data_IF_588166631449
#
_entry.id   IF_588166631449
#
_cell.length_a   1.000
_cell.length_b   1.000
_cell.length_c   1.000
_cell.angle_alpha   90.00
_cell.angle_beta   90.00
_cell.angle_gamma   90.00
#
_symmetry.space_group_name_H-M   'P 1'
#
loop_
_entity.id
_entity.type
_entity.pdbx_description
1 polymer ?
#
# COMPACT_ATOMS: atom_id res chain seq x y z
N UNK A 1 -19.31 -28.26 9.09
CA UNK A 1 -18.53 -27.95 9.43
C UNK A 1 -18.40 -27.67 10.76
N UNK A 2 -17.89 -28.86 11.21
CA UNK A 2 -17.65 -28.77 12.55
C UNK A 2 -15.96 -27.72 13.25
N UNK A 3 -15.98 -27.66 14.74
CA UNK A 3 -15.52 -27.09 15.18
C UNK A 3 -13.91 -26.84 15.13
N UNK A 4 -13.52 -25.91 14.43
CA UNK A 4 -11.49 -25.44 15.39
C UNK A 4 -11.72 -25.07 16.17
N UNK A 5 -11.61 -25.37 17.48
CA UNK A 5 -11.65 -25.25 18.38
C UNK A 5 -10.57 -25.59 19.16
N UNK A 6 -9.30 -24.65 19.51
CA UNK A 6 -8.48 -25.11 20.75
C UNK A 6 -7.02 -24.79 20.05
N UNK A 7 -6.81 -24.05 19.01
CA UNK A 7 -5.61 -23.79 19.03
C UNK A 7 -5.24 -21.82 19.98
N UNK A 8 -4.67 -22.72 21.05
CA UNK A 8 -4.28 -21.29 21.85
C UNK A 8 -2.97 -19.80 20.96
N UNK A 9 -3.43 -19.36 21.00
CA UNK A 9 -2.61 -18.14 20.03
C UNK A 9 -1.97 -17.93 21.01
N UNK A 10 -0.07 -17.88 20.87
CA UNK A 10 1.17 -17.90 21.99
C UNK A 10 0.75 -15.83 22.05
N UNK A 11 0.24 -16.36 23.36
CA UNK A 11 0.91 -14.74 23.53
C UNK A 11 -0.65 -13.85 24.49
N UNK A 12 -1.94 -14.19 24.61
CA UNK A 12 -2.64 -13.67 24.74
C UNK A 12 -3.18 -13.78 26.38
N UNK A 13 -2.58 -14.70 26.64
CA UNK A 13 -2.10 -15.14 28.22
C UNK A 13 -0.90 -13.92 29.24
N UNK A 14 -0.77 -13.61 28.47
CA UNK A 14 0.42 -11.99 28.95
C UNK A 14 -0.21 -11.10 28.58
N UNK A 15 -1.40 -10.59 28.25
CA UNK A 15 -1.82 -9.54 27.68
C UNK A 15 -3.32 -8.95 29.04
N UNK A 16 -3.44 -9.85 29.38
CA UNK A 16 -4.94 -10.01 30.49
C UNK A 16 -4.42 -9.05 31.84
N UNK A 17 -3.02 -9.04 32.21
CA UNK A 17 -3.50 -7.92 33.57
C UNK A 17 -3.00 -6.63 33.12
N UNK A 18 -2.56 -6.00 32.25
CA UNK A 18 -2.31 -5.18 31.40
C UNK A 18 -3.14 -4.58 30.67
N UNK A 19 -4.55 -5.55 30.76
CA UNK A 19 -6.18 -4.97 29.50
C UNK A 19 -7.40 -4.48 30.40
N UNK A 20 -6.66 -5.23 31.87
CA UNK A 20 -8.15 -5.00 33.12
C UNK A 20 -8.20 -3.28 33.45
N UNK A 21 -7.34 -2.44 33.21
CA UNK A 21 -6.58 -1.59 34.10
C UNK A 21 -7.83 -0.02 34.07
N UNK A 22 -8.38 -0.06 32.78
CA UNK A 22 -9.30 1.36 32.21
C UNK A 22 -10.64 1.05 32.31
N UNK A 23 -11.77 1.11 32.69
CA UNK A 23 -13.10 1.31 32.41
C UNK A 23 -13.79 1.84 31.51
N UNK A 24 -12.86 2.08 30.10
CA UNK A 24 -14.02 3.27 29.18
C UNK A 24 -14.32 1.97 28.47
N UNK A 25 -15.55 1.59 27.95
CA UNK A 25 -15.93 0.64 27.19
C UNK A 25 -15.63 0.80 25.59
N UNK A 26 -15.68 2.44 25.48
CA UNK A 26 -14.88 2.64 24.20
C UNK A 26 -13.39 2.14 23.90
N UNK A 27 -12.68 2.20 24.70
CA UNK A 27 -11.45 2.15 24.59
C UNK A 27 -11.19 0.24 24.45
N UNK A 28 -12.18 -0.32 25.28
CA UNK A 28 -11.96 -1.50 25.09
C UNK A 28 -12.52 -2.35 23.98
N UNK A 29 -13.16 -1.52 23.16
CA UNK A 29 -14.23 -1.73 21.83
C UNK A 29 -12.86 -1.74 20.66
N UNK A 30 -11.76 -0.56 20.76
CA UNK A 30 -10.89 -0.10 20.22
C UNK A 30 -9.69 -1.14 20.66
N UNK A 31 -9.36 -1.88 21.62
CA UNK A 31 -8.57 -2.56 21.51
C UNK A 31 -9.08 -4.32 21.43
N UNK A 32 -10.03 -4.39 20.79
CA UNK A 32 -10.70 -5.72 20.32
C UNK A 32 -10.85 -5.63 19.24
N UNK A 33 -11.15 -4.54 18.58
CA UNK A 33 -11.49 -4.72 16.81
C UNK A 33 -9.59 -4.70 16.27
N UNK A 34 -9.09 -3.80 16.98
CA UNK A 34 -7.59 -3.71 16.70
C UNK A 34 -7.13 -5.27 16.58
N UNK A 35 -7.13 -6.20 17.62
CA UNK A 35 -6.76 -7.43 18.07
C UNK A 35 -6.96 -8.74 16.55
N UNK A 36 -8.65 -7.89 16.12
CA UNK A 36 -9.49 -8.94 15.53
C UNK A 36 -9.98 -9.17 13.96
N UNK A 37 -9.10 -9.40 12.96
CA UNK A 37 -9.06 -9.61 12.03
C UNK A 37 -10.26 -10.88 11.80
N UNK A 38 -10.81 -11.69 12.82
CA UNK A 38 -11.47 -13.12 13.23
C UNK A 38 -12.60 -12.92 13.66
N UNK A 39 -13.44 -11.55 13.87
CA UNK A 39 -14.66 -11.40 14.27
C UNK A 39 -15.51 -12.10 13.67
N UNK A 40 -16.32 -12.85 14.10
CA UNK A 40 -18.28 -13.38 13.29
C UNK A 40 -18.64 -12.22 13.74
N UNK A 41 -19.11 -11.74 12.53
CA UNK A 41 -20.15 -10.60 12.79
C UNK A 41 -21.94 -11.09 12.97
N UNK A 42 -21.76 -11.45 14.23
CA UNK A 42 -22.97 -12.00 15.06
C UNK A 42 -23.88 -10.57 14.95
N UNK A 43 -25.12 -11.04 15.26
CA UNK A 43 -25.83 -9.29 15.42
C UNK A 43 -25.48 -8.43 16.99
N UNK A 44 -25.29 -9.40 17.56
CA UNK A 44 -24.86 -8.15 18.87
C UNK A 44 -23.85 -7.49 18.57
N UNK A 45 -22.47 -7.87 17.97
CA UNK A 45 -21.49 -7.13 17.38
C UNK A 45 -21.13 -6.10 16.43
N UNK A 46 -22.74 -6.21 15.70
CA UNK A 46 -23.12 -5.16 14.47
C UNK A 46 -23.30 -4.41 14.97
N UNK A 47 -24.46 -4.34 16.43
CA UNK A 47 -24.97 -3.43 17.23
C UNK A 47 -24.16 -2.84 17.67
N UNK A 48 -23.11 -3.19 18.80
CA UNK A 48 -22.05 -2.63 18.81
C UNK A 48 -21.02 -2.35 18.31
N UNK A 49 -20.87 -1.98 16.87
CA UNK A 49 -20.26 -1.66 15.87
C UNK A 49 -20.61 -0.33 15.51
N UNK A 50 -21.99 -0.01 15.26
CA UNK A 50 -23.42 0.85 14.92
C UNK A 50 -23.17 1.66 16.27
N UNK A 51 -23.06 1.31 17.41
CA UNK A 51 -22.93 2.33 18.22
C UNK A 51 -21.85 3.01 18.40
N UNK A 52 -20.51 2.29 18.69
CA UNK A 52 -19.71 2.92 18.64
C UNK A 52 -18.97 3.63 17.41
N UNK A 53 -19.52 3.27 16.09
CA UNK A 53 -18.95 4.16 14.83
C UNK A 53 -19.92 5.08 14.77
N UNK A 54 -21.41 5.34 15.62
CA UNK A 54 -22.03 6.29 15.80
C UNK A 54 -21.80 7.43 16.67
N UNK A 55 -20.94 7.22 17.59
CA UNK A 55 -20.87 8.15 18.05
C UNK A 55 -19.72 9.35 17.76
N UNK A 56 -20.24 10.40 18.06
CA UNK A 56 -19.91 11.94 17.19
C UNK A 56 -18.13 11.99 17.97
N UNK A 57 -17.72 10.93 19.42
CA UNK A 57 -16.29 11.12 19.51
C UNK A 57 -15.19 10.53 18.62
N UNK A 58 -16.08 9.22 17.86
CA UNK A 58 -15.10 7.77 17.20
C UNK A 58 -14.60 9.07 16.14
N UNK A 59 -12.83 8.30 15.75
CA UNK A 59 -11.95 8.45 15.10
C UNK A 59 -11.38 7.47 14.04
N UNK A 60 -11.24 6.01 14.46
CA UNK A 60 -10.99 4.82 14.13
C UNK A 60 -11.33 4.85 12.69
N UNK A 61 -10.54 5.25 11.38
CA UNK A 61 -10.80 5.27 10.08
C UNK A 61 -10.89 3.68 9.79
N UNK A 62 -9.90 3.10 11.13
CA UNK A 62 -9.71 1.30 10.37
C UNK A 62 -10.74 0.68 11.00
N UNK A 63 -11.76 0.75 12.13
CA UNK A 63 -12.72 0.35 12.69
C UNK A 63 -13.72 0.41 11.62
N UNK A 64 -14.19 1.39 11.57
CA UNK A 64 -14.82 2.17 10.03
C UNK A 64 -14.98 1.53 8.47
N UNK A 65 -13.83 1.09 8.41
CA UNK A 65 -13.28 0.73 7.02
C UNK A 65 -13.75 -0.76 6.96
N UNK A 66 -13.14 -1.59 7.96
CA UNK A 66 -13.68 -2.71 8.34
C UNK A 66 -15.39 -3.35 8.73
N UNK A 67 -15.80 -2.33 9.32
CA UNK A 67 -17.24 -2.74 9.36
C UNK A 67 -17.98 -2.42 7.98
N UNK A 68 -17.71 -0.94 7.25
CA UNK A 68 -18.34 -0.92 5.92
C UNK A 68 -18.19 -1.83 5.09
N UNK A 69 -17.27 -2.44 4.77
CA UNK A 69 -17.22 -3.73 4.10
C UNK A 69 -17.90 -4.95 4.47
N UNK A 70 -18.35 -4.99 5.68
CA UNK A 70 -19.63 -5.64 5.99
C UNK A 70 -21.10 -5.20 5.70
N UNK A 71 -20.94 -3.87 6.13
CA UNK A 71 -22.28 -2.98 5.87
C UNK A 71 -22.71 -3.06 4.76
N UNK A 72 -22.10 -3.27 3.63
CA UNK A 72 -22.29 -3.11 2.15
C UNK A 72 -22.86 -4.24 1.88
N UNK A 73 -22.50 -5.10 2.24
CA UNK A 73 -22.79 -6.75 1.95
C UNK A 73 -24.20 -6.98 2.03
N UNK A 74 -24.60 -6.28 3.63
CA UNK A 74 -25.85 -6.75 4.15
C UNK A 74 -26.80 -5.42 4.28
N UNK A 75 -26.61 -4.55 3.42
CA UNK A 75 -27.54 -3.50 3.55
C UNK A 75 -27.72 -2.75 4.79
N UNK A 76 -26.50 -2.43 5.42
CA UNK A 76 -26.90 -1.70 6.83
C UNK A 76 -25.95 -0.21 6.24
N UNK A 77 -26.29 0.93 7.46
CA UNK A 77 -25.42 1.69 7.21
C UNK A 77 -24.14 1.60 7.22
N UNK A 78 -23.53 2.53 6.17
CA UNK A 78 -21.93 2.62 6.66
C UNK A 78 -21.34 4.07 7.14
N UNK A 79 -20.11 4.33 7.90
CA UNK A 79 -20.03 4.90 8.55
C UNK A 79 -18.53 5.32 7.89
N UNK A 80 -17.88 4.93 7.08
CA UNK A 80 -16.50 5.32 6.76
C UNK A 80 -16.05 6.71 6.35
N UNK A 81 -16.86 7.09 5.66
CA UNK A 81 -17.19 8.92 5.46
C UNK A 81 -16.90 9.78 6.40
N UNK A 82 -17.93 9.26 6.98
CA UNK A 82 -18.77 10.41 8.65
C UNK A 82 -17.27 9.90 9.55
N UNK A 83 -16.67 8.98 9.92
CA UNK A 83 -15.99 9.06 10.95
C UNK A 83 -14.73 9.38 9.95
N UNK A 84 -13.77 9.32 9.16
CA UNK A 84 -13.16 9.99 7.96
C UNK A 84 -12.65 11.41 8.23
N UNK A 85 -14.19 12.29 8.12
CA UNK A 85 -14.30 13.58 8.28
C UNK A 85 -13.96 13.86 9.36
N UNK A 86 -14.75 13.34 10.91
CA UNK A 86 -14.05 13.71 12.12
C UNK A 86 -12.73 13.46 12.14
N UNK A 87 -12.07 12.26 11.69
CA UNK A 87 -10.74 11.55 12.19
C UNK A 87 -9.75 12.94 11.25
N UNK A 88 -10.10 13.40 10.02
CA UNK A 88 -9.28 14.96 9.38
C UNK A 88 -9.55 16.15 10.28
N UNK A 89 -11.06 16.66 10.38
CA UNK A 89 -11.24 17.57 11.79
C UNK A 89 -10.37 17.38 13.27
N UNK A 90 -10.41 16.39 13.10
CA UNK A 90 -9.35 16.44 14.58
C UNK A 90 -7.99 16.62 14.56
N UNK A 91 -7.54 16.01 13.08
CA UNK A 91 -6.09 15.87 12.93
C UNK A 91 -5.80 17.45 12.71
N UNK A 92 -6.18 18.21 11.94
CA UNK A 92 -6.26 19.67 11.61
C UNK A 92 -6.46 20.39 12.98
N UNK A 93 -7.05 20.05 14.00
CA UNK A 93 -6.63 20.72 15.44
C UNK A 93 -5.15 20.26 16.00
N UNK A 94 -5.04 18.84 15.53
CA UNK A 94 -3.49 18.75 16.93
C UNK A 94 -2.45 18.97 15.99
N UNK A 95 -1.68 19.06 14.79
CA UNK A 95 -1.24 18.78 14.03
C UNK A 95 -0.04 20.17 14.01
N UNK A 96 -0.71 21.18 14.76
CA UNK A 96 -0.26 22.20 15.36
C UNK A 96 0.62 21.88 16.43
N UNK A 97 -0.10 21.14 17.63
CA UNK A 97 0.84 20.77 18.63
C UNK A 97 1.77 19.42 18.70
N UNK A 98 1.72 18.69 17.47
CA UNK A 98 2.15 17.08 17.16
C UNK A 98 2.66 17.33 15.57
N UNK A 99 3.55 18.22 15.19
CA UNK A 99 3.68 18.49 13.90
C UNK A 99 4.97 17.35 12.79
N UNK A 100 4.90 16.27 13.79
CA UNK A 100 5.91 15.30 13.35
C UNK A 100 4.67 14.20 13.17
N UNK A 101 3.79 14.04 13.80
CA UNK A 101 2.69 12.94 13.84
C UNK A 101 2.33 12.47 12.55
N UNK A 102 2.85 11.26 12.29
CA UNK A 102 3.10 10.71 10.56
C UNK A 102 1.69 10.28 10.62
N UNK A 103 0.95 9.80 11.66
CA UNK A 103 -0.26 9.17 11.48
C UNK A 103 -1.64 10.69 11.26
N UNK A 104 -0.77 11.87 12.39
CA UNK A 104 -1.92 13.02 11.72
C UNK A 104 -1.98 13.66 10.16
N UNK A 105 -0.59 13.62 9.45
CA UNK A 105 0.21 13.79 8.48
C UNK A 105 -0.93 12.61 7.48
N UNK A 106 -1.00 11.19 7.56
CA UNK A 106 -1.61 10.71 7.19
C UNK A 106 -3.03 11.27 6.50
N UNK A 107 -3.91 11.07 7.98
CA UNK A 107 -5.03 11.38 8.02
C UNK A 107 -5.22 12.90 7.34
N UNK A 108 -4.43 14.04 6.93
CA UNK A 108 -4.41 14.98 6.27
C UNK A 108 -4.29 15.37 4.85
N UNK A 109 -3.30 14.18 4.75
CA UNK A 109 -3.18 13.79 2.93
C UNK A 109 -4.26 12.84 2.65
N UNK A 110 -5.36 12.78 3.35
CA UNK A 110 -5.96 11.92 2.87
C UNK A 110 -7.19 12.80 1.07
N UNK A 111 -6.88 12.37 0.11
CA UNK A 111 -7.96 12.47 -1.11
C UNK A 111 -9.20 12.05 -0.68
N UNK A 112 -10.43 13.12 -1.56
CA UNK A 112 -11.26 12.47 -1.98
C UNK A 112 -11.35 11.19 -2.89
N UNK A 113 -12.42 10.58 -2.70
CA UNK A 113 -12.49 9.04 -3.97
C UNK A 113 -13.94 8.69 -3.79
N UNK A 114 -13.89 8.23 -5.18
CA UNK A 114 -15.45 7.70 -5.41
C UNK A 114 -16.31 7.56 -4.53
N UNK A 115 -15.23 6.50 -3.41
CA UNK A 115 -16.12 6.02 -2.19
C UNK A 115 -16.27 6.59 -0.49
N UNK A 116 -15.13 7.64 -0.50
CA UNK A 116 -15.20 8.44 0.68
C UNK A 116 -15.21 9.85 -0.37
N UNK A 117 -16.15 10.83 0.55
CA UNK A 117 -16.25 12.97 -0.14
C UNK A 117 -15.63 12.81 1.06
N UNK A 118 -14.33 13.14 1.14
CA UNK A 118 -13.79 14.46 2.02
C UNK A 118 -14.18 15.61 2.28
N UNK A 119 -14.40 16.53 3.07
CA UNK A 119 -14.96 17.78 3.88
C UNK A 119 -13.30 18.30 3.66
N UNK A 120 -13.15 19.82 2.50
CA UNK A 120 -11.97 20.39 2.31
C UNK A 120 -10.39 19.25 2.26
N UNK A 121 -11.19 18.85 1.44
CA UNK A 121 -9.38 17.98 0.88
C UNK A 121 -8.27 18.33 0.53
N UNK A 122 -7.40 18.22 0.63
CA UNK A 122 -5.57 18.75 0.22
C UNK A 122 -6.00 18.66 -1.00
N UNK A 123 -5.74 20.17 -1.69
CA UNK A 123 -4.99 19.65 -2.91
C UNK A 123 -4.20 18.77 -3.15
N UNK A 124 -3.63 18.25 -4.29
CA UNK A 124 -2.87 17.34 -4.82
C UNK A 124 -1.51 17.38 -4.67
N UNK A 125 -1.46 19.05 -4.50
CA UNK A 125 0.40 19.33 -4.17
C UNK A 125 0.51 19.25 -2.80
N UNK A 126 -0.65 19.85 -2.21
CA UNK A 126 -0.82 19.58 -0.63
C UNK A 126 -0.43 18.20 -0.12
N UNK A 127 -1.38 17.69 -0.58
CA UNK A 127 -1.52 16.32 -0.10
C UNK A 127 0.15 15.20 -0.62
N UNK A 128 1.03 15.70 -1.75
CA UNK A 128 2.17 15.37 -2.16
C UNK A 128 2.97 15.93 -0.93
N UNK A 129 2.99 17.06 -0.19
CA UNK A 129 3.90 17.93 0.50
C UNK A 129 3.71 16.99 2.28
N UNK A 130 2.53 16.74 2.51
CA UNK A 130 2.37 16.11 3.47
C UNK A 130 3.02 14.72 3.37
N UNK A 131 2.85 13.74 2.25
CA UNK A 131 3.06 12.23 2.11
C UNK A 131 4.98 12.61 1.95
N UNK A 132 5.61 13.53 1.69
CA UNK A 132 7.04 14.10 1.89
C UNK A 132 7.41 14.20 3.00
N UNK A 133 6.44 14.99 3.62
CA UNK A 133 7.05 15.15 5.09
C UNK A 133 6.96 14.12 6.21
N UNK A 134 6.25 12.93 5.65
CA UNK A 134 6.14 11.97 6.87
C UNK A 134 7.36 11.27 6.77
N UNK A 135 8.22 10.97 5.20
CA UNK A 135 9.04 10.72 4.89
C UNK A 135 10.61 11.44 5.49
N UNK A 136 10.28 12.44 5.65
CA UNK A 136 11.61 13.54 6.30
C UNK A 136 11.35 12.99 8.13
N UNK A 137 9.97 13.05 8.35
CA UNK A 137 10.03 12.48 9.94
C UNK A 137 10.31 10.90 9.89
N UNK A 138 10.47 9.80 9.16
CA UNK A 138 10.62 8.05 9.41
C UNK A 138 11.17 7.91 8.50
N UNK A 139 12.32 8.10 7.64
CA UNK A 139 12.56 7.89 6.15
C UNK A 139 12.91 6.33 6.01
N UNK A 140 12.70 5.44 7.38
CA UNK A 140 13.12 3.91 7.55
C UNK A 140 11.71 3.37 7.20
N UNK A 141 10.38 3.83 6.75
CA UNK A 141 9.06 2.96 6.49
C UNK A 141 8.54 3.07 5.51
N UNK A 142 8.59 1.73 5.35
CA UNK A 142 8.57 1.65 3.65
C UNK A 142 7.33 1.89 3.38
N UNK A 143 6.52 1.54 4.04
CA UNK A 143 4.31 2.17 3.54
C UNK A 143 5.19 3.60 3.31
N UNK A 144 6.04 4.02 4.10
CA UNK A 144 5.17 5.88 3.28
C UNK A 144 5.89 6.13 1.95
N UNK A 145 7.28 5.33 1.85
CA UNK A 145 8.12 5.40 0.75
C UNK A 145 6.55 4.78 -0.37
N UNK A 146 6.20 3.64 -0.42
CA UNK A 146 4.96 3.17 -1.70
C UNK A 146 4.22 4.16 -1.39
N UNK A 147 3.53 4.85 -0.70
CA UNK A 147 2.53 5.86 -0.66
C UNK A 147 2.79 6.87 -1.21
N UNK A 148 4.25 7.14 -0.95
CA UNK A 148 4.85 8.77 -1.68
C UNK A 148 5.19 8.37 -3.50
N UNK A 149 5.39 6.89 -3.56
CA UNK A 149 5.67 6.39 -4.88
C UNK A 149 3.97 6.25 -5.71
N UNK A 150 3.24 5.77 -4.98
CA UNK A 150 2.14 5.53 -5.63
C UNK A 150 1.06 7.18 -5.98
N UNK A 151 1.38 8.02 -5.21
CA UNK A 151 0.99 9.81 -5.24
C UNK A 151 1.72 10.08 -6.45
N UNK A 152 3.10 9.78 -6.61
CA UNK A 152 4.14 10.53 -7.72
C UNK A 152 3.63 9.98 -9.35
N UNK A 153 3.16 8.67 -8.97
CA UNK A 153 2.72 7.90 -10.19
C UNK A 153 1.02 9.04 -10.59
N UNK A 154 0.45 8.77 -9.57
CA UNK A 154 -1.19 10.00 -10.06
C UNK A 154 -0.79 11.12 -10.60
N UNK A 155 0.12 11.45 -10.14
CA UNK A 155 0.11 13.02 -10.06
C UNK A 155 0.15 12.99 -11.93
N UNK A 156 1.42 12.60 -12.33
CA UNK A 156 2.54 12.57 -13.28
C UNK A 156 1.70 11.71 -14.38
N UNK A 157 0.53 11.39 -13.93
CA UNK A 157 -0.21 10.09 -14.78
C UNK A 157 0.32 9.03 -15.41
N UNK A 158 1.60 8.63 -14.63
CA UNK A 158 2.49 7.28 -14.88
C UNK A 158 3.91 7.94 -14.14
N UNK A 159 4.41 7.25 -14.43
CA UNK A 159 5.85 7.02 -13.39
C UNK A 159 6.97 7.72 -13.78
N UNK A 160 7.58 8.62 -12.92
CA UNK A 160 8.89 9.47 -12.89
C UNK A 160 10.02 9.26 -12.44
N UNK A 161 11.09 9.18 -12.28
CA UNK A 161 12.45 9.16 -12.12
C UNK A 161 12.36 9.12 -10.22
N UNK A 162 11.80 10.06 -9.68
CA UNK A 162 11.40 10.03 -8.70
C UNK A 162 10.64 8.93 -8.29
N UNK A 163 9.54 8.64 -8.48
CA UNK A 163 8.33 7.49 -8.41
C UNK A 163 9.46 5.86 -8.24
N UNK A 164 9.96 5.86 -9.36
CA UNK A 164 11.23 4.80 -9.26
C UNK A 164 11.97 4.90 -7.81
N UNK A 165 12.99 5.85 -7.89
CA UNK A 165 13.57 6.12 -6.71
C UNK A 165 12.67 5.71 -5.06
N UNK A 166 11.59 6.33 -5.37
CA UNK A 166 10.83 5.84 -3.94
C UNK A 166 9.73 4.39 -3.91
N UNK A 167 9.80 3.68 -5.30
CA UNK A 167 9.53 2.03 -5.00
C UNK A 167 10.79 1.20 -4.41
N UNK A 168 12.20 1.64 -5.27
CA UNK A 168 13.09 1.34 -4.66
C UNK A 168 13.60 1.47 -3.05
N UNK A 169 13.04 2.09 -2.50
CA UNK A 169 13.63 2.65 -1.22
C UNK A 169 12.28 1.65 -0.10
N UNK A 170 11.58 1.65 -0.99
CA UNK A 170 9.89 0.67 -0.28
C UNK A 170 10.31 -0.51 -0.17
N UNK A 171 11.12 -1.10 -1.47
CA UNK A 171 11.51 -1.94 -1.29
C UNK A 171 13.01 -2.57 -0.37
N UNK A 172 13.32 -1.77 -0.58
CA UNK A 172 15.12 -2.20 0.71
C UNK A 172 14.26 -1.55 1.99
N UNK A 173 13.67 -0.90 2.61
CA UNK A 173 13.52 -0.40 3.88
C UNK A 173 12.34 -1.36 4.22
N UNK A 174 11.62 -2.46 2.91
CA UNK A 174 10.79 -3.60 3.80
C UNK A 174 11.65 -4.85 3.76
N UNK A 175 13.08 -4.69 3.90
CA UNK A 175 14.22 -6.08 3.54
C UNK A 175 13.10 -6.84 2.80
N UNK A 176 13.08 -6.11 1.25
CA UNK A 176 12.41 -6.99 0.38
C UNK A 176 10.96 -7.64 0.58
N UNK A 177 10.17 -7.48 1.02
CA UNK A 177 9.12 -7.64 1.11
C UNK A 177 8.37 -7.80 -0.50
N UNK A 178 7.67 -9.18 -0.30
CA UNK A 178 6.83 -9.40 -1.82
C UNK A 178 5.68 -8.32 -1.97
N UNK A 179 4.98 -7.61 -0.98
CA UNK A 179 4.14 -6.93 -1.44
C UNK A 179 4.63 -5.43 -2.02
N UNK A 180 6.43 -5.06 -1.48
CA UNK A 180 6.43 -3.72 -2.19
C UNK A 180 6.91 -4.31 -3.72
N UNK A 181 7.36 -5.22 -3.58
CA UNK A 181 8.28 -5.75 -4.78
C UNK A 181 7.38 -5.75 -6.17
N UNK A 182 6.13 -6.58 -5.75
CA UNK A 182 4.52 -6.73 -6.72
C UNK A 182 3.80 -4.91 -6.98
N UNK A 183 4.12 -4.28 -5.72
CA UNK A 183 3.55 -3.07 -5.95
C UNK A 183 4.48 -2.25 -7.09
N UNK A 184 5.98 -2.04 -7.33
CA UNK A 184 6.66 -1.59 -8.05
C UNK A 184 6.48 -2.44 -9.27
N UNK A 185 6.34 -3.95 -9.14
CA UNK A 185 6.06 -4.77 -10.94
C UNK A 185 4.66 -4.01 -11.48
N UNK A 186 3.49 -3.94 -10.58
CA UNK A 186 2.77 -4.06 -10.71
C UNK A 186 2.69 -2.57 -11.65
N UNK A 187 3.42 -1.11 -11.36
CA UNK A 187 4.30 0.19 -11.47
C UNK A 187 3.99 0.15 -12.76
N UNK A 188 5.37 -0.88 -13.41
CA UNK A 188 6.32 -1.02 -14.17
C UNK A 188 5.40 -2.00 -15.37
N UNK A 189 4.18 -2.83 -14.69
CA UNK A 189 3.63 -3.54 -15.74
C UNK A 189 2.68 -3.08 -16.69
N UNK A 190 1.83 -2.04 -15.99
CA UNK A 190 1.26 -0.94 -16.56
C UNK A 190 1.30 -0.41 -17.53
N UNK A 191 2.92 0.43 -17.55
CA UNK A 191 3.46 1.24 -18.65
C UNK A 191 4.42 0.66 -19.50
N UNK A 192 4.39 -0.19 -19.41
CA UNK A 192 4.59 -1.77 -20.50
C UNK A 192 3.49 -1.84 -21.17
N UNK A 193 2.37 -2.31 -20.95
CA UNK A 193 0.86 -2.76 -21.27
C UNK A 193 0.24 -1.40 -21.65
N UNK A 194 0.75 -0.28 -21.60
CA UNK A 194 0.05 0.29 -22.51
C UNK A 194 0.72 1.18 -23.17
N UNK A 195 2.03 0.88 -22.98
CA UNK A 195 3.09 1.11 -24.74
C UNK A 195 2.79 0.19 -25.44
N UNK A 196 2.90 -0.60 -25.24
CA UNK A 196 2.47 -2.31 -26.26
C UNK A 196 1.11 -1.93 -26.82
N UNK A 197 -0.17 -1.60 -25.95
CA UNK A 197 -1.28 -0.86 -26.09
C UNK A 197 -1.53 -0.09 -27.59
N UNK A 198 -0.36 0.86 -27.04
CA UNK A 198 -0.71 2.34 -27.96
C UNK A 198 0.71 1.79 -29.52
N UNK A 199 1.19 1.14 -29.07
CA UNK A 199 1.58 0.26 -30.60
C UNK A 199 1.08 -0.40 -31.21
N UNK A 200 0.17 -1.46 -30.42
CA UNK A 200 -0.99 -2.17 -31.34
C UNK A 200 -1.73 -1.45 -31.80
N UNK A 201 -1.98 -0.07 -31.75
CA UNK A 201 -2.70 0.89 -32.58
C UNK A 201 -2.19 1.64 -33.95
N UNK A 202 -0.81 1.44 -34.00
CA UNK A 202 0.06 2.24 -35.01
C UNK A 202 0.36 3.80 -33.84
N UNK A 203 0.15 3.75 -32.60
CA UNK A 203 0.55 5.05 -32.06
C UNK A 203 1.86 5.03 -31.51
N UNK A 204 2.88 5.89 -31.40
CA UNK A 204 3.63 6.13 -30.60
C UNK A 204 3.37 7.05 -29.09
N UNK A 205 4.55 6.46 -28.02
CA UNK A 205 4.26 6.64 -26.84
C UNK A 205 5.09 8.06 -26.64
N UNK A 206 4.48 9.14 -26.48
CA UNK A 206 5.13 10.42 -26.17
C UNK A 206 6.56 10.61 -24.90
N UNK A 207 5.95 9.39 -24.01
CA UNK A 207 7.18 8.98 -22.93
C UNK A 207 8.04 8.23 -23.47
N UNK A 208 7.95 7.39 -24.58
CA UNK A 208 9.35 6.16 -25.20
C UNK A 208 9.36 6.57 -26.84
N UNK A 209 9.79 8.23 -26.78
CA UNK A 209 9.49 8.32 -28.80
C UNK A 209 10.62 7.09 -29.24
N UNK A 210 11.81 6.55 -28.87
CA UNK A 210 12.34 5.50 -29.92
C UNK A 210 11.92 4.32 -29.09
N UNK A 211 10.72 3.94 -29.38
CA UNK A 211 10.32 2.74 -29.12
C UNK A 211 11.48 1.76 -27.76
N UNK A 212 11.37 0.38 -28.01
CA UNK A 212 11.91 -0.90 -27.32
C UNK A 212 13.36 -0.09 -26.68
N UNK A 213 14.19 0.19 -27.68
CA UNK A 213 15.23 0.33 -26.95
C UNK A 213 15.45 1.31 -26.14
N UNK A 214 14.51 2.75 -25.97
CA UNK A 214 14.50 3.61 -24.97
C UNK A 214 13.79 2.92 -23.36
N UNK A 215 13.27 1.77 -23.92
CA UNK A 215 12.32 0.86 -22.80
C UNK A 215 13.38 0.23 -21.90
N UNK A 216 14.45 -0.06 -22.72
CA UNK A 216 15.02 -1.45 -21.74
C UNK A 216 15.35 -0.68 -20.53
N UNK A 217 16.12 0.18 -19.83
CA UNK A 217 16.46 0.91 -19.05
C UNK A 217 15.53 1.17 -18.17
N UNK A 218 14.21 1.77 -18.73
CA UNK A 218 13.40 2.47 -17.93
C UNK A 218 12.15 1.35 -17.57
N UNK A 219 11.96 0.40 -18.22
CA UNK A 219 10.98 -0.25 -18.21
C UNK A 219 11.08 -1.99 -18.10
N UNK A 220 11.82 -2.36 -18.83
CA UNK A 220 11.94 -3.92 -18.86
C UNK A 220 13.13 -4.83 -18.23
N UNK A 221 13.93 -3.89 -18.01
CA UNK A 221 14.91 -4.44 -17.72
C UNK A 221 14.24 -4.31 -16.17
N UNK A 222 14.17 -3.04 -15.40
CA UNK A 222 13.82 -3.15 -14.36
C UNK A 222 12.66 -4.18 -13.85
N UNK A 223 11.61 -4.49 -14.90
CA UNK A 223 10.60 -5.51 -14.53
C UNK A 223 11.51 -6.69 -14.52
N UNK A 224 12.80 -7.39 -15.40
CA UNK A 224 13.55 -8.48 -15.32
C UNK A 224 13.48 -8.68 -13.46
N UNK A 225 14.57 -7.65 -13.23
CA UNK A 225 15.25 -7.07 -12.20
C UNK A 225 14.42 -7.62 -10.96
N UNK A 226 13.08 -7.23 -10.85
CA UNK A 226 11.38 -7.44 -9.92
C UNK A 226 11.45 -8.77 -10.42
N UNK A 227 10.79 -9.31 -11.07
CA UNK A 227 10.46 -10.73 -11.26
C UNK A 227 11.61 -11.42 -10.40
N UNK A 228 13.22 -11.34 -10.76
CA UNK A 228 13.78 -11.89 -9.93
C UNK A 228 13.88 -12.08 -8.57
N UNK A 229 13.86 -10.66 -8.47
CA UNK A 229 13.47 -10.96 -6.65
C UNK A 229 12.15 -11.46 -6.06
N UNK A 230 10.96 -11.04 -6.83
CA UNK A 230 9.79 -11.87 -6.31
C UNK A 230 9.78 -13.30 -6.46
N UNK A 231 10.58 -13.99 -7.53
CA UNK A 231 10.93 -15.34 -7.53
C UNK A 231 11.62 -15.90 -6.22
N UNK A 232 12.51 -15.14 -6.20
CA UNK A 232 13.35 -15.52 -5.08
C UNK A 232 12.71 -15.22 -3.61
N UNK A 233 12.02 -14.73 -3.39
CA UNK A 233 11.46 -14.31 -2.26
C UNK A 233 10.63 -14.73 -1.76
N UNK A 234 9.44 -15.50 -2.94
CA UNK A 234 8.42 -16.23 -2.97
C UNK A 234 9.00 -17.74 -2.98
N UNK A 235 10.17 -17.82 -3.62
CA UNK A 235 10.39 -19.74 -3.27
C UNK A 235 10.75 -19.55 -2.32
N UNK A 236 11.74 -18.87 -1.63
CA UNK A 236 12.54 -18.72 -0.16
C UNK A 236 11.19 -18.93 0.99
N UNK A 237 10.49 -18.27 0.72
CA UNK A 237 9.46 -18.28 1.80
C UNK A 237 8.11 -19.17 2.38
N UNK A 238 8.12 -20.61 2.13
CA UNK A 238 7.60 -21.37 2.67
C UNK A 238 6.20 -21.21 2.26
N UNK A 239 5.35 -22.04 2.78
CA UNK A 239 3.78 -22.15 2.05
C UNK A 239 2.75 -21.49 2.97
N UNK A 240 3.54 -20.35 3.57
CA UNK A 240 2.88 -19.06 4.22
C UNK A 240 1.76 -18.02 3.40
N UNK A 241 1.80 -18.14 2.23
CA UNK A 241 0.80 -17.26 1.45
C UNK A 241 1.58 -16.05 1.37
N UNK A 242 2.31 -15.79 1.48
CA UNK A 242 3.22 -14.02 1.00
C UNK A 242 2.95 -13.76 -0.37
N UNK A 243 3.72 -14.91 -1.07
CA UNK A 243 3.11 -13.59 -2.74
C UNK A 243 1.52 -14.21 -3.40
N UNK A 244 1.10 -12.81 -3.10
CA UNK A 244 -0.63 -12.74 -3.34
C UNK A 244 -1.11 -12.74 -4.50
N UNK A 245 0.39 -12.01 -5.56
CA UNK A 245 0.05 -11.73 -7.30
C UNK A 245 -0.85 -13.11 -7.50
N UNK A 246 -1.83 -12.88 -8.44
CA UNK A 246 -2.48 -13.87 -9.57
C UNK A 246 -1.27 -14.43 -10.36
N UNK A 247 -0.45 -15.96 -10.47
CA UNK A 247 -0.03 -16.75 -11.36
C UNK A 247 0.00 -15.97 -12.83
N UNK A 248 -1.02 -15.51 -13.08
CA UNK A 248 -1.55 -15.37 -14.56
C UNK A 248 -0.27 -13.97 -14.97
N UNK A 249 -0.67 -13.08 -13.92
CA UNK A 249 -0.28 -11.62 -13.99
C UNK A 249 1.10 -12.00 -13.73
N UNK A 250 1.80 -12.88 -13.27
CA UNK A 250 3.22 -12.83 -13.43
C UNK A 250 3.89 -13.56 -14.29
N UNK A 251 3.14 -14.47 -14.99
CA UNK A 251 3.35 -14.46 -16.33
C UNK A 251 3.12 -13.76 -17.67
N UNK A 252 2.13 -13.11 -17.17
CA UNK A 252 2.37 -11.76 -18.15
C UNK A 252 3.48 -10.79 -18.34
N UNK A 253 4.04 -10.41 -17.54
CA UNK A 253 4.88 -10.21 -16.88
C UNK A 253 5.92 -10.69 -17.57
N UNK A 254 5.86 -11.86 -17.21
CA UNK A 254 7.22 -12.53 -17.62
C UNK A 254 7.36 -13.14 -19.60
N UNK A 255 5.92 -12.80 -20.17
CA UNK A 255 5.71 -12.99 -21.50
C UNK A 255 6.22 -11.32 -21.91
N UNK A 256 5.75 -10.36 -21.27
CA UNK A 256 6.04 -8.99 -21.97
C UNK A 256 7.75 -9.14 -21.98
N UNK A 257 8.64 -9.33 -21.06
CA UNK A 257 9.81 -9.45 -21.01
C UNK A 257 10.49 -10.14 -21.74
N UNK A 258 9.96 -11.42 -22.70
CA UNK A 258 10.78 -11.83 -23.78
C UNK A 258 11.25 -11.60 -24.55
N UNK A 259 11.19 -10.32 -25.27
CA UNK A 259 11.72 -9.83 -26.27
C UNK A 259 13.04 -9.35 -26.38
N UNK A 260 12.62 -8.07 -25.13
CA UNK A 260 14.12 -7.45 -24.65
C UNK A 260 15.04 -8.27 -24.17
N UNK A 261 14.70 -9.13 -23.35
CA UNK A 261 15.87 -10.70 -23.18
C UNK A 261 16.59 -11.67 -24.22
N UNK A 262 15.07 -11.75 -25.12
CA UNK A 262 15.86 -12.72 -26.64
C UNK A 262 17.01 -11.37 -27.04
N UNK A 263 16.72 -10.09 -27.31
CA UNK A 263 17.58 -9.00 -28.11
C UNK A 263 18.97 -8.39 -27.45
N UNK A 264 19.15 -9.12 -26.17
CA UNK A 264 20.45 -8.78 -25.27
C UNK A 264 20.28 -7.62 -24.79
N UNK A 265 19.00 -7.11 -24.19
CA UNK A 265 18.90 -5.39 -23.42
C UNK A 265 18.78 -5.69 -22.76
N UNK A 266 18.46 -6.77 -21.69
CA UNK A 266 18.84 -6.90 -20.36
C UNK A 266 19.59 -8.30 -19.87
N UNK A 267 20.96 -8.00 -20.15
CA UNK A 267 21.91 -9.38 -20.84
C UNK A 267 22.64 -9.83 -19.05
N UNK A 268 22.85 -8.28 -18.47
CA UNK A 268 23.25 -7.81 -17.23
C UNK A 268 22.01 -8.34 -16.02
N UNK A 269 20.83 -8.20 -16.78
CA UNK A 269 19.80 -8.18 -15.49
C UNK A 269 19.42 -9.56 -15.10
N UNK A 270 19.60 -10.45 -16.79
CA UNK A 270 19.56 -12.11 -16.30
C UNK A 270 20.28 -12.82 -15.65
N UNK A 271 21.46 -12.21 -15.88
CA UNK A 271 22.76 -12.99 -15.45
C UNK A 271 23.85 -12.21 -14.25
N UNK A 272 24.05 -11.60 -13.74
CA UNK A 272 24.33 -10.92 -12.20
C UNK A 272 23.03 -11.68 -11.18
N UNK A 273 24.31 -11.73 -9.84
CA UNK A 273 23.26 -12.26 -8.84
C UNK A 273 22.46 -11.22 -8.48
N UNK A 274 21.73 -11.70 -7.64
CA UNK A 274 20.37 -10.55 -6.89
C UNK A 274 21.30 -9.74 -5.90
N UNK A 275 22.32 -10.06 -5.45
CA UNK A 275 23.10 -9.41 -4.50
C UNK A 275 23.77 -8.07 -5.61
N UNK A 276 24.61 -8.47 -6.89
CA UNK A 276 24.70 -7.31 -7.96
C UNK A 276 23.60 -6.48 -8.46
N UNK A 277 22.14 -6.92 -8.20
CA UNK A 277 20.92 -6.10 -8.53
C UNK A 277 20.14 -5.50 -7.46
N UNK A 278 20.66 -5.72 -6.11
CA UNK A 278 20.15 -5.32 -5.15
C UNK A 278 20.00 -3.94 -4.95
N UNK A 279 18.76 -3.07 -4.65
CA UNK A 279 18.28 -1.61 -4.62
C UNK A 279 19.06 -1.24 -3.30
N UNK A 280 19.95 -0.25 -3.98
CA UNK A 280 20.74 0.62 -2.90
C UNK A 280 19.81 1.67 -2.12
N UNK A 281 19.06 2.17 -1.41
CA UNK A 281 18.57 3.13 -0.49
C UNK A 281 19.23 4.48 -1.41
N UNK A 282 18.10 5.27 -1.89
CA UNK A 282 18.62 6.56 -2.35
C UNK A 282 18.26 7.29 -1.46
N UNK A 283 18.86 8.49 -1.38
CA UNK A 283 18.71 10.06 -0.74
C UNK A 283 17.01 10.19 -0.52
N UNK A 284 16.58 10.71 0.32
CA UNK A 284 15.87 11.91 0.51
C UNK A 284 15.03 12.32 -0.48
N UNK A 285 14.17 12.78 -1.05
CA UNK A 285 13.58 13.77 -1.96
C UNK A 285 14.27 14.98 -1.13
N UNK A 286 14.84 15.73 -2.00
CA UNK A 286 15.22 17.12 -2.16
C UNK A 286 14.28 18.36 -1.39
N UNK A 287 13.87 18.97 -0.64
CA UNK A 287 13.14 20.08 -0.51
C UNK A 287 12.51 20.78 -1.20
#
# INVERSE_FOLDING_TARGET
FERIAGVPVPGLDRIDPLLAANDDPRLDFARRARVLRSFDFTEENVAMFQAYLGDPATTDVTASRYYDGYARAHGLPAFEEEVTNRAIADARRKIADQPYSTVLLKLLATPSTERIVVEDPPSWEEGLALKKKRLTYAPYTSEFWQDYAEALVWAARGQTPESDTAYRNAIVYSNYKPERIEAYMRSKGSLLSEFLFLRSKGRTSTRFPEGYASMAADLTCPLVTLLRFHDAVCAGGGADGHCRTDPAVIDEYRTMTKIPIADGSCERERNATLEELAFVPAPLPAD
#
